data_IF_245169932165
#
_entry.id   IF_245169932165
#
_cell.length_a   1.000
_cell.length_b   1.000
_cell.length_c   1.000
_cell.angle_alpha   90.00
_cell.angle_beta   90.00
_cell.angle_gamma   90.00
#
_symmetry.space_group_name_H-M   'P 1'
#
loop_
_entity.id
_entity.type
_entity.pdbx_description
1 polymer ?
#
# COMPACT_ATOMS: atom_id res chain seq x y z
N UNK A 1 -7.67 -26.35 -15.51
CA UNK A 1 -7.76 -26.12 -14.09
C UNK A 1 -6.55 -26.09 -13.31
N UNK A 2 -5.37 -25.21 -13.41
CA UNK A 2 -3.94 -25.01 -12.59
C UNK A 2 -4.67 -24.39 -11.22
N UNK A 3 -3.87 -24.97 -9.85
CA UNK A 3 -3.65 -24.72 -8.74
C UNK A 3 -2.74 -23.86 -8.90
N UNK A 4 -2.62 -22.50 -8.48
CA UNK A 4 -2.02 -21.64 -7.66
C UNK A 4 -0.88 -22.54 -6.83
N UNK A 5 0.51 -22.81 -6.97
CA UNK A 5 1.16 -23.23 -6.13
C UNK A 5 1.39 -21.94 -4.79
N UNK A 6 0.94 -22.47 -3.53
CA UNK A 6 1.56 -21.64 -2.31
C UNK A 6 3.00 -21.41 -2.68
N UNK A 7 3.08 -19.51 -2.90
CA UNK A 7 4.78 -19.33 -3.12
C UNK A 7 5.28 -19.26 -1.49
N UNK A 8 6.25 -20.08 -1.13
CA UNK A 8 6.33 -19.91 -0.18
C UNK A 8 7.36 -18.61 0.15
N UNK A 9 7.25 -17.59 0.87
CA UNK A 9 8.18 -17.06 1.42
C UNK A 9 9.09 -17.18 2.63
N UNK A 10 10.35 -17.53 1.42
CA UNK A 10 11.81 -17.60 1.69
C UNK A 10 12.39 -16.20 2.77
N UNK A 11 12.53 -16.31 3.74
CA UNK A 11 13.26 -15.43 4.58
C UNK A 11 14.34 -15.71 4.21
N UNK A 12 15.36 -15.23 3.52
CA UNK A 12 16.80 -15.17 3.59
C UNK A 12 17.76 -15.13 4.74
N UNK A 13 18.48 -15.68 5.26
CA UNK A 13 19.44 -15.07 6.47
C UNK A 13 20.45 -14.47 6.20
N UNK A 14 20.77 -13.66 4.83
CA UNK A 14 21.88 -12.89 4.76
C UNK A 14 21.17 -11.62 4.47
N UNK A 15 20.20 -11.24 5.22
CA UNK A 15 20.23 -9.99 5.45
C UNK A 15 19.79 -8.99 3.88
N UNK A 16 20.06 -9.54 2.71
CA UNK A 16 20.09 -8.79 1.30
C UNK A 16 18.88 -9.13 1.13
N UNK A 17 18.31 -8.34 0.35
CA UNK A 17 16.82 -8.61 -0.35
C UNK A 17 16.63 -9.85 -1.42
N UNK A 18 15.65 -10.25 -0.72
CA UNK A 18 15.41 -11.70 -1.33
C UNK A 18 15.32 -11.07 -2.61
N UNK A 19 15.99 -11.04 -4.05
CA UNK A 19 15.35 -11.02 -5.75
C UNK A 19 14.87 -13.01 -5.97
N UNK A 20 14.05 -12.61 -5.43
CA UNK A 20 13.22 -13.91 -5.83
C UNK A 20 12.25 -13.63 -6.59
N UNK A 21 11.98 -14.02 -7.59
CA UNK A 21 10.56 -13.18 -8.54
C UNK A 21 10.16 -12.06 -8.32
N UNK A 22 10.74 -11.38 -8.86
CA UNK A 22 10.46 -9.79 -9.11
C UNK A 22 9.43 -9.17 -9.67
N UNK A 23 8.02 -10.18 -9.32
CA UNK A 23 6.87 -9.56 -10.36
C UNK A 23 5.44 -10.22 -9.26
N UNK A 24 5.94 -11.14 -8.04
CA UNK A 24 4.66 -11.18 -7.49
C UNK A 24 4.13 -10.57 -6.71
N UNK A 25 3.36 -9.83 -6.50
CA UNK A 25 2.15 -8.99 -6.06
C UNK A 25 1.56 -9.43 -4.81
N UNK A 26 1.66 -9.03 -4.05
CA UNK A 26 0.88 -9.67 -2.56
C UNK A 26 -0.25 -8.87 -2.32
N UNK A 27 -1.77 -9.42 -1.98
CA UNK A 27 -2.24 -8.59 -0.90
C UNK A 27 -2.48 -8.39 0.41
N UNK A 28 -2.49 -8.05 1.14
CA UNK A 28 -2.38 -7.81 2.44
C UNK A 28 -3.43 -9.22 3.27
N UNK A 29 -3.80 -10.05 2.46
CA UNK A 29 -4.67 -10.99 3.23
C UNK A 29 -3.35 -12.43 2.86
N UNK A 30 -2.92 -12.51 1.97
CA UNK A 30 -1.72 -13.22 1.56
C UNK A 30 -0.89 -13.29 2.55
N UNK A 31 -0.49 -11.87 2.73
CA UNK A 31 0.55 -11.63 3.69
C UNK A 31 0.77 -11.80 5.04
N UNK A 32 -0.13 -11.78 5.35
CA UNK A 32 -1.02 -12.40 6.59
C UNK A 32 -1.22 -13.78 7.22
N UNK A 33 -1.85 -14.83 5.95
CA UNK A 33 -1.88 -15.56 5.44
C UNK A 33 -0.20 -16.35 6.08
N UNK A 34 0.65 -15.80 5.29
CA UNK A 34 1.68 -16.63 4.64
C UNK A 34 2.22 -16.11 6.19
N UNK A 35 2.27 -15.08 7.34
CA UNK A 35 3.01 -14.86 8.51
C UNK A 35 2.64 -15.85 9.14
N UNK A 36 1.24 -15.50 9.28
CA UNK A 36 0.99 -17.33 10.38
C UNK A 36 1.29 -18.53 10.03
N UNK A 37 1.07 -18.92 9.15
CA UNK A 37 2.13 -20.05 8.56
C UNK A 37 3.26 -20.13 9.17
N UNK A 38 4.43 -18.89 8.97
CA UNK A 38 5.61 -19.30 9.32
C UNK A 38 5.50 -19.17 10.87
N UNK A 39 4.47 -18.46 11.48
CA UNK A 39 4.78 -18.35 13.12
C UNK A 39 4.35 -20.05 13.69
N UNK A 40 3.41 -20.43 13.19
CA UNK A 40 3.12 -21.83 13.60
C UNK A 40 3.82 -22.79 12.87
N UNK A 41 4.70 -22.85 12.00
CA UNK A 41 5.81 -23.90 11.47
C UNK A 41 7.04 -23.80 12.31
N UNK A 42 7.28 -22.14 12.81
CA UNK A 42 8.44 -22.15 13.90
C UNK A 42 8.28 -21.87 15.10
N UNK A 43 6.85 -22.66 15.91
CA UNK A 43 6.63 -22.79 16.62
C UNK A 43 6.69 -20.57 17.67
N UNK A 44 6.39 -19.69 17.06
CA UNK A 44 6.64 -18.56 17.56
C UNK A 44 5.81 -18.02 18.49
N UNK A 45 4.88 -18.56 18.74
CA UNK A 45 3.91 -18.03 19.98
C UNK A 45 4.31 -18.05 21.39
N UNK A 46 4.01 -17.48 21.81
CA UNK A 46 4.46 -17.39 23.51
C UNK A 46 3.56 -18.59 24.24
N UNK A 47 4.17 -19.51 24.87
CA UNK A 47 3.09 -20.48 25.32
C UNK A 47 2.45 -19.89 26.87
N UNK A 48 3.54 -19.03 27.36
CA UNK A 48 2.26 -18.13 28.50
C UNK A 48 1.25 -17.31 28.18
N UNK A 49 1.61 -16.40 27.16
CA UNK A 49 0.72 -15.51 26.56
C UNK A 49 0.39 -15.55 25.36
N UNK A 50 -0.79 -16.41 24.72
CA UNK A 50 -0.63 -16.97 23.15
C UNK A 50 -1.41 -15.58 22.24
N UNK A 51 -1.10 -14.39 22.56
CA UNK A 51 -1.13 -13.09 21.86
C UNK A 51 -0.16 -12.70 21.47
N UNK A 52 1.23 -12.75 21.88
CA UNK A 52 2.45 -12.62 21.88
C UNK A 52 3.48 -13.45 21.09
N UNK A 53 4.10 -13.28 20.28
CA UNK A 53 4.84 -14.11 19.52
C UNK A 53 6.21 -13.57 20.46
N UNK A 54 7.49 -14.58 20.23
CA UNK A 54 8.59 -14.55 20.97
C UNK A 54 9.73 -14.10 19.34
N UNK A 55 9.96 -13.02 19.32
CA UNK A 55 10.69 -12.27 18.03
C UNK A 55 12.21 -12.85 18.10
N UNK A 56 12.67 -13.15 19.42
CA UNK A 56 14.34 -13.32 19.56
C UNK A 56 13.97 -14.66 19.65
N UNK A 57 13.48 -15.22 19.05
CA UNK A 57 13.72 -16.79 19.02
C UNK A 57 14.09 -17.39 17.86
N UNK A 58 13.68 -16.60 17.05
CA UNK A 58 14.22 -16.52 15.16
C UNK A 58 14.87 -15.56 14.74
N UNK A 59 16.19 -15.30 14.49
CA UNK A 59 17.30 -14.45 13.82
C UNK A 59 16.60 -13.94 12.46
N UNK A 60 15.96 -15.04 11.65
CA UNK A 60 15.28 -14.61 10.18
C UNK A 60 14.21 -14.07 10.33
N UNK A 61 12.98 -13.93 11.41
CA UNK A 61 12.02 -13.75 11.65
C UNK A 61 12.25 -11.84 12.28
N UNK A 62 12.72 -12.23 13.05
CA UNK A 62 13.69 -10.79 13.74
C UNK A 62 13.85 -9.94 12.94
N UNK A 63 14.89 -10.15 11.74
CA UNK A 63 15.18 -9.75 11.15
C UNK A 63 14.53 -9.20 9.38
N UNK A 64 13.37 -9.76 9.32
CA UNK A 64 12.66 -9.63 8.32
C UNK A 64 11.49 -8.26 8.72
N UNK A 65 11.43 -8.82 10.30
CA UNK A 65 10.57 -7.47 11.13
C UNK A 65 11.55 -6.23 10.92
N UNK A 66 12.35 -6.24 11.68
CA UNK A 66 13.02 -4.78 12.50
C UNK A 66 14.23 -4.71 11.51
N UNK A 67 14.59 -5.50 11.04
CA UNK A 67 15.86 -5.34 10.04
C UNK A 67 16.74 -6.03 10.46
N UNK A 68 18.30 -6.25 9.64
CA UNK A 68 19.35 -6.41 10.26
C UNK A 68 20.20 -5.96 11.54
N UNK A 69 20.37 -6.17 12.61
CA UNK A 69 21.13 -5.50 13.96
C UNK A 69 21.97 -4.49 13.48
N UNK A 70 22.69 -4.76 12.09
CA UNK A 70 23.99 -3.83 12.47
C UNK A 70 23.21 -2.38 11.62
N UNK A 71 22.20 -2.30 10.89
CA UNK A 71 21.75 -1.43 10.31
C UNK A 71 21.67 0.11 10.41
N UNK A 72 22.10 0.66 9.96
CA UNK A 72 21.79 2.41 10.62
C UNK A 72 20.47 2.72 10.67
N UNK A 73 20.11 2.85 11.73
CA UNK A 73 18.88 3.01 11.83
C UNK A 73 17.77 2.02 12.01
N UNK A 74 18.35 1.04 12.86
CA UNK A 74 17.72 -0.36 13.42
C UNK A 74 16.69 0.08 14.30
N UNK A 75 15.49 -0.32 14.00
CA UNK A 75 14.84 -0.09 15.40
C UNK A 75 14.77 -1.31 16.57
N UNK A 76 15.19 -0.98 17.87
CA UNK A 76 15.30 -1.89 18.97
C UNK A 76 14.16 -2.97 18.42
N UNK A 77 14.81 -4.41 18.50
CA UNK A 77 13.85 -5.33 18.61
C UNK A 77 13.21 -5.70 19.92
N UNK A 78 11.62 -5.62 19.93
CA UNK A 78 11.04 -6.01 21.28
C UNK A 78 11.14 -7.43 21.62
N UNK A 79 12.05 -8.12 22.72
CA UNK A 79 11.60 -9.61 22.69
C UNK A 79 9.90 -10.07 22.71
N UNK A 80 9.11 -9.56 22.60
CA UNK A 80 7.78 -9.82 22.16
C UNK A 80 6.69 -9.00 21.27
N UNK A 81 6.15 -9.43 20.39
CA UNK A 81 5.55 -8.79 19.82
C UNK A 81 4.18 -9.08 19.18
N UNK A 82 3.08 -8.47 19.21
CA UNK A 82 0.89 -8.66 18.70
C UNK A 82 1.38 -9.26 17.76
N UNK A 83 0.58 -9.64 17.29
CA UNK A 83 0.35 -10.55 15.67
C UNK A 83 0.11 -9.28 14.96
N UNK A 84 -0.83 -8.18 15.52
CA UNK A 84 -1.02 -7.41 14.28
C UNK A 84 0.57 -6.51 14.33
N UNK A 85 0.82 -6.06 15.42
CA UNK A 85 2.61 -5.19 15.35
C UNK A 85 3.62 -5.72 14.44
N UNK A 86 3.60 -7.34 14.24
CA UNK A 86 4.34 -7.68 13.37
C UNK A 86 3.91 -8.08 11.77
N UNK A 87 2.31 -7.89 11.87
CA UNK A 87 1.91 -7.91 10.73
C UNK A 87 2.17 -6.22 9.99
N UNK A 88 1.92 -5.11 10.64
CA UNK A 88 2.44 -4.01 10.48
C UNK A 88 3.82 -3.99 10.14
N UNK A 89 5.03 -4.12 11.22
CA UNK A 89 6.28 -4.07 10.85
C UNK A 89 6.74 -4.46 9.32
N UNK A 90 6.58 -5.33 9.08
CA UNK A 90 6.24 -6.81 7.91
C UNK A 90 6.02 -5.84 6.67
N UNK A 91 4.55 -5.58 6.81
CA UNK A 91 3.90 -3.98 6.02
C UNK A 91 5.28 -3.05 5.98
N UNK A 92 5.78 -2.90 6.40
CA UNK A 92 6.06 -1.24 6.67
C UNK A 92 7.08 -1.52 6.36
N UNK A 93 8.03 -2.61 5.95
CA UNK A 93 8.84 -2.92 5.31
C UNK A 93 9.70 -3.33 3.95
N UNK A 94 7.89 -3.87 3.25
CA UNK A 94 7.27 -4.15 1.75
C UNK A 94 7.14 -3.09 1.49
N UNK A 95 7.56 -3.24 -0.15
CA UNK A 95 8.02 -1.66 -1.23
C UNK A 95 5.93 -1.69 -1.90
N UNK A 96 5.38 -0.85 -1.38
CA UNK A 96 3.92 -0.38 -1.83
C UNK A 96 3.71 -0.44 -3.38
N UNK A 97 2.83 -1.48 -3.63
CA UNK A 97 2.52 -1.26 -5.29
C UNK A 97 0.72 -1.25 -5.23
N UNK A 98 0.49 -0.72 -6.32
CA UNK A 98 -1.16 -0.42 -6.57
C UNK A 98 -1.43 -0.80 -7.59
N UNK A 99 -2.49 -1.52 -8.42
CA UNK A 99 -2.84 -2.08 -9.64
C UNK A 99 -4.60 -1.43 -9.50
N UNK A 100 -4.77 -0.73 -11.02
CA UNK A 100 -6.04 -0.06 -11.46
C UNK A 100 -6.25 -0.86 -12.62
N UNK A 101 -7.33 -1.49 -12.40
CA UNK A 101 -8.06 -2.24 -13.79
C UNK A 101 -9.10 -0.75 -13.97
N UNK A 102 -9.19 -0.32 -15.16
CA UNK A 102 -10.35 0.39 -15.93
C UNK A 102 -10.82 -0.24 -16.97
N UNK A 103 -12.25 -0.56 -16.95
CA UNK A 103 -13.04 -1.11 -17.73
C UNK A 103 -12.50 -2.32 -18.17
N UNK A 104 -12.11 -2.90 -19.58
CA UNK A 104 -11.89 -3.77 -20.09
C UNK A 104 -10.53 -3.88 -20.01
N UNK A 105 -9.45 -2.72 -20.06
CA UNK A 105 -8.23 -2.16 -20.39
C UNK A 105 -7.38 -3.44 -19.33
N UNK A 106 -5.95 -4.27 -19.99
CA UNK A 106 -5.28 -4.37 -19.28
C UNK A 106 -5.11 -3.48 -17.75
N UNK A 107 -4.79 -3.84 -16.59
CA UNK A 107 -4.38 -3.67 -15.05
C UNK A 107 -2.87 -3.00 -15.17
N UNK A 108 -2.54 -1.55 -15.22
CA UNK A 108 -1.93 -0.98 -14.84
C UNK A 108 -1.27 -0.94 -13.38
N UNK A 109 -0.05 -1.72 -13.45
CA UNK A 109 0.60 -1.63 -12.08
C UNK A 109 2.10 -0.80 -11.77
N UNK A 110 1.70 -0.30 -10.78
CA UNK A 110 2.91 1.00 -10.26
C UNK A 110 3.32 1.33 -9.48
N UNK A 111 4.65 1.42 -8.78
CA UNK A 111 5.25 2.13 -7.32
C UNK A 111 4.33 2.65 -6.59
N UNK A 112 4.31 2.61 -5.27
CA UNK A 112 3.64 3.83 -4.64
C UNK A 112 2.38 3.57 -3.73
N UNK A 113 2.03 4.18 -3.14
CA UNK A 113 0.79 4.13 -2.61
C UNK A 113 -0.07 4.49 -3.38
N UNK A 114 -0.90 3.98 -3.35
CA UNK A 114 -2.40 4.90 -4.07
C UNK A 114 -3.26 6.17 -3.17
N UNK A 115 -2.55 7.46 -3.41
CA UNK A 115 -3.41 8.65 -3.13
C UNK A 115 -5.21 8.62 -3.35
N UNK A 116 -5.50 9.01 -2.24
CA UNK A 116 -7.27 9.13 -2.43
C UNK A 116 -7.26 10.77 -3.04
N UNK A 117 -8.63 10.57 -3.94
CA UNK A 117 -8.98 11.69 -4.99
C UNK A 117 -9.23 12.83 -3.76
N UNK A 118 -8.73 14.08 -3.84
CA UNK A 118 -9.03 14.77 -2.94
C UNK A 118 -9.89 16.00 -3.66
N UNK A 119 -10.91 16.37 -3.04
CA UNK A 119 -12.51 16.98 -3.44
C UNK A 119 -12.22 17.98 -2.07
N UNK A 120 -12.55 19.72 -2.33
CA UNK A 120 -12.26 20.60 -1.63
C UNK A 120 -12.59 21.63 -1.98
N UNK A 121 -13.56 22.58 -1.01
CA UNK A 121 -14.07 23.74 -1.67
C UNK A 121 -13.50 25.12 -1.54
N UNK A 122 -13.16 25.74 -2.27
CA UNK A 122 -12.36 26.90 -2.18
C UNK A 122 -13.03 28.33 -2.57
N UNK A 123 -12.64 29.13 -1.76
CA UNK A 123 -13.71 30.54 -1.89
C UNK A 123 -12.98 31.15 -3.00
N UNK A 124 -13.44 31.75 -4.13
CA UNK A 124 -13.50 32.59 -4.89
C UNK A 124 -13.91 34.02 -4.13
N UNK A 125 -14.09 35.18 -4.93
CA UNK A 125 -14.64 36.44 -4.86
C UNK A 125 -15.80 36.60 -4.44
N UNK A 126 -15.88 37.07 -3.25
CA UNK A 126 -17.46 37.74 -2.97
C UNK A 126 -17.57 36.30 -1.96
N UNK A 127 -19.13 35.96 -2.18
CA UNK A 127 -19.79 34.78 -1.58
C UNK A 127 -19.41 33.74 -2.35
N UNK A 128 -18.89 33.60 -3.81
CA UNK A 128 -18.59 32.44 -4.50
C UNK A 128 -17.57 31.32 -4.22
N UNK A 129 -17.88 30.38 -4.43
CA UNK A 129 -17.20 29.13 -3.99
C UNK A 129 -17.38 28.41 -5.64
N UNK A 130 -15.81 27.50 -5.39
CA UNK A 130 -15.74 26.74 -6.25
C UNK A 130 -15.22 25.49 -5.63
N UNK A 131 -15.34 24.03 -5.81
CA UNK A 131 -14.73 22.90 -5.74
C UNK A 131 -13.71 22.56 -6.71
N UNK A 132 -12.57 21.96 -5.93
CA UNK A 132 -11.41 22.03 -6.41
C UNK A 132 -11.64 20.13 -6.38
N UNK A 133 -11.12 19.21 -7.71
CA UNK A 133 -10.84 17.69 -7.75
C UNK A 133 -9.12 17.77 -8.01
N UNK A 134 -8.67 17.15 -7.24
CA UNK A 134 -7.20 16.79 -7.39
C UNK A 134 -6.94 15.11 -7.31
N UNK A 135 -5.85 14.90 -7.97
CA UNK A 135 -5.04 13.36 -7.31
C UNK A 135 -5.98 12.16 -8.09
N UNK A 136 -6.94 12.69 -9.38
CA UNK A 136 -7.86 11.38 -10.41
C UNK A 136 -6.27 11.20 -11.34
N UNK A 137 -5.36 11.61 -11.99
CA UNK A 137 -4.61 10.79 -12.68
C UNK A 137 -4.11 9.50 -12.89
N UNK A 138 -3.87 9.56 -11.78
CA UNK A 138 -3.46 7.98 -10.91
C UNK A 138 -4.47 6.77 -11.32
N UNK A 139 -5.40 6.82 -11.47
CA UNK A 139 -6.90 6.33 -11.55
C UNK A 139 -7.30 6.25 -12.95
N UNK A 140 -6.73 6.47 -13.58
CA UNK A 140 -6.46 6.87 -15.45
C UNK A 140 -7.89 7.54 -15.78
N UNK A 141 -8.50 8.36 -15.03
CA UNK A 141 -9.23 9.27 -15.59
C UNK A 141 -8.77 10.57 -16.34
N UNK A 142 -8.89 10.73 -17.41
CA UNK A 142 -8.68 12.14 -18.37
C UNK A 142 -9.09 13.25 -17.62
N UNK A 143 -8.62 14.20 -17.69
CA UNK A 143 -9.41 15.47 -17.29
C UNK A 143 -10.70 15.56 -18.08
N UNK A 144 -10.72 15.60 -19.22
CA UNK A 144 -11.24 15.65 -19.86
C UNK A 144 -12.98 15.36 -20.23
N UNK A 145 -12.89 13.72 -19.99
CA UNK A 145 -13.96 13.13 -19.85
C UNK A 145 -14.55 13.65 -18.04
N UNK A 146 -13.47 13.54 -17.52
CA UNK A 146 -14.30 13.75 -15.56
C UNK A 146 -14.99 15.07 -16.19
N UNK A 147 -14.04 16.26 -16.79
CA UNK A 147 -14.69 17.72 -17.15
C UNK A 147 -16.07 17.76 -17.33
N UNK A 148 -16.49 16.87 -18.82
CA UNK A 148 -17.51 16.22 -19.57
C UNK A 148 -18.93 16.17 -18.34
N UNK A 149 -18.44 15.19 -18.03
CA UNK A 149 -19.45 14.23 -16.78
C UNK A 149 -19.81 15.31 -16.03
N UNK A 150 -19.05 15.98 -15.22
CA UNK A 150 -19.30 16.50 -13.98
C UNK A 150 -20.38 18.18 -14.42
N UNK A 151 -19.54 18.55 -15.47
CA UNK A 151 -20.51 19.70 -16.55
C UNK A 151 -21.97 19.53 -16.33
N UNK A 152 -22.28 18.16 -17.41
CA UNK A 152 -23.73 17.20 -17.14
C UNK A 152 -24.23 16.83 -16.05
N UNK A 153 -23.60 16.54 -14.82
CA UNK A 153 -24.16 15.76 -13.42
C UNK A 153 -24.23 16.94 -12.66
N UNK A 154 -23.33 18.30 -12.37
CA UNK A 154 -23.23 19.05 -11.70
C UNK A 154 -23.96 20.63 -12.26
N UNK A 155 -24.59 20.68 -13.59
CA UNK A 155 -24.82 21.67 -13.99
C UNK A 155 -23.92 22.67 -13.92
N UNK A 156 -22.92 22.57 -14.11
CA UNK A 156 -22.03 23.63 -13.46
C UNK A 156 -20.87 24.07 -14.81
N UNK A 157 -20.02 24.98 -14.77
CA UNK A 157 -19.01 25.81 -15.16
C UNK A 157 -17.51 24.78 -14.59
N UNK A 158 -17.22 24.18 -15.81
CA UNK A 158 -16.15 23.55 -15.23
C UNK A 158 -14.71 23.87 -16.11
N UNK A 159 -13.60 24.07 -15.42
CA UNK A 159 -12.05 24.56 -15.90
C UNK A 159 -11.35 23.37 -15.22
N UNK A 160 -10.71 23.04 -16.70
CA UNK A 160 -9.67 21.83 -15.85
C UNK A 160 -7.55 22.85 -16.09
N UNK A 161 -7.11 22.83 -14.97
CA UNK A 161 -5.73 23.67 -14.98
C UNK A 161 -4.62 22.56 -14.52
N UNK A 162 -3.58 23.04 -15.44
CA UNK A 162 -2.55 22.06 -15.52
C UNK A 162 -1.37 22.98 -15.00
N UNK A 163 -0.31 22.02 -13.54
CA UNK A 163 0.65 22.89 -12.52
C UNK A 163 1.37 22.28 -12.35
N UNK A 164 2.42 22.14 -12.70
CA UNK A 164 3.76 21.07 -12.59
C UNK A 164 3.20 19.48 -11.95
N UNK A 165 3.03 19.03 -12.80
CA UNK A 165 2.37 17.43 -12.77
C UNK A 165 1.32 16.99 -11.55
N UNK A 166 0.57 18.06 -11.76
CA UNK A 166 -1.25 17.55 -11.05
C UNK A 166 -2.10 18.29 -11.79
N UNK A 167 -3.26 17.79 -12.55
CA UNK A 167 -4.03 18.13 -12.71
C UNK A 167 -5.12 18.94 -12.02
N UNK A 168 -5.94 20.12 -12.37
CA UNK A 168 -6.68 20.58 -11.15
C UNK A 168 -7.97 20.53 -12.34
N UNK A 169 -8.81 20.24 -11.71
CA UNK A 169 -10.13 20.56 -11.82
C UNK A 169 -10.90 21.49 -10.98
N UNK A 170 -11.76 22.54 -11.41
CA UNK A 170 -12.47 23.54 -10.98
C UNK A 170 -13.95 23.46 -11.40
N UNK A 171 -14.92 23.37 -10.22
CA UNK A 171 -16.29 23.96 -10.78
C UNK A 171 -17.26 24.90 -10.33
N UNK A 172 -17.22 25.78 -10.92
CA UNK A 172 -18.00 26.54 -10.57
C UNK A 172 -19.65 26.66 -10.80
#
# INVERSE_FOLDING_TARGET
>A
MSHPHPHHLFFSADGRQCRHSTGALYTLAEVKSALLAYIEKHDLVNRVEQQYLNVNADAVFSAALYGPPNSKGATPVPEFAKREEALGALCGRMQPWYRIAVGSDEPITKKGALRPIVIATKARQGRKTCTLITGFEPYQLSSDTLTEALRVRCASSTSSTYSLRVCRLALF
#
